data_IF_911169459300
#
_entry.id   IF_911169459300
#
_cell.length_a   1.000
_cell.length_b   1.000
_cell.length_c   1.000
_cell.angle_alpha   90.00
_cell.angle_beta   90.00
_cell.angle_gamma   90.00
#
_symmetry.space_group_name_H-M   'P 1'
#
loop_
_entity.id
_entity.type
_entity.pdbx_description
1 polymer ?
#
# COMPACT_ATOMS: atom_id res chain seq x y z
N UNK A 1 -80.03 -41.92 28.23
CA UNK A 1 -79.57 -40.98 26.74
C UNK A 1 -78.61 -40.67 27.95
N UNK A 2 -76.74 -41.08 27.31
CA UNK A 2 -75.39 -40.25 28.40
C UNK A 2 -75.46 -39.46 27.17
N UNK A 3 -75.25 -38.05 27.15
CA UNK A 3 -74.08 -37.52 26.47
C UNK A 3 -73.22 -36.85 26.86
N UNK A 4 -72.03 -37.58 26.36
CA UNK A 4 -70.11 -37.35 26.73
C UNK A 4 -70.35 -36.03 26.03
N UNK A 5 -70.29 -34.56 26.70
CA UNK A 5 -69.66 -33.65 26.34
C UNK A 5 -67.88 -33.76 26.41
N UNK A 6 -67.71 -33.47 25.41
CA UNK A 6 -65.60 -33.97 25.12
C UNK A 6 -65.14 -32.63 25.02
N UNK A 7 -64.63 -31.94 26.29
CA UNK A 7 -64.13 -30.62 26.30
C UNK A 7 -62.49 -30.79 25.46
N UNK A 8 -62.44 -30.36 23.99
CA UNK A 8 -61.44 -30.03 23.23
C UNK A 8 -60.65 -29.24 24.10
N UNK A 9 -59.26 -29.37 24.87
CA UNK A 9 -58.57 -28.38 25.54
C UNK A 9 -57.81 -27.57 24.48
N UNK A 10 -57.95 -26.76 23.57
CA UNK A 10 -56.54 -26.44 23.06
C UNK A 10 -56.02 -25.63 23.32
N UNK A 11 -54.98 -26.10 23.90
CA UNK A 11 -53.32 -25.65 24.30
C UNK A 11 -52.86 -24.77 23.02
N UNK A 12 -53.08 -23.79 23.40
CA UNK A 12 -51.99 -22.66 22.38
C UNK A 12 -50.43 -22.70 23.35
N UNK A 13 -49.78 -23.66 22.65
CA UNK A 13 -48.25 -23.47 22.95
C UNK A 13 -47.92 -21.99 22.71
N UNK A 14 -47.69 -21.51 22.94
CA UNK A 14 -46.93 -20.12 22.45
C UNK A 14 -44.97 -20.64 22.46
N UNK A 15 -44.52 -20.18 21.43
CA UNK A 15 -43.18 -20.75 20.86
C UNK A 15 -42.71 -19.43 21.30
N UNK A 16 -42.08 -19.31 22.67
CA UNK A 16 -41.25 -18.21 22.50
C UNK A 16 -39.71 -18.61 22.41
N UNK A 17 -39.65 -18.29 21.74
CA UNK A 17 -37.80 -18.21 21.06
C UNK A 17 -37.18 -17.83 22.15
N UNK A 18 -36.17 -18.84 22.45
CA UNK A 18 -34.76 -18.25 23.69
C UNK A 18 -34.95 -16.97 23.51
N UNK A 19 -34.42 -16.43 24.59
CA UNK A 19 -34.22 -15.27 23.89
C UNK A 19 -32.60 -15.18 24.72
N UNK A 20 -31.40 -15.00 23.39
CA UNK A 20 -30.07 -15.40 23.51
C UNK A 20 -29.40 -14.64 24.85
N UNK A 21 -28.45 -15.54 25.27
CA UNK A 21 -27.86 -14.84 26.11
C UNK A 21 -27.46 -12.75 26.00
N UNK A 22 -26.30 -12.56 26.96
CA UNK A 22 -25.99 -11.11 26.45
C UNK A 22 -24.63 -11.41 25.35
N UNK A 23 -24.87 -10.71 24.48
CA UNK A 23 -23.59 -10.67 23.93
C UNK A 23 -22.15 -10.56 23.89
N UNK A 24 -21.80 -11.74 23.56
CA UNK A 24 -20.51 -11.55 23.89
C UNK A 24 -19.27 -11.03 23.01
N UNK A 25 -18.72 -9.76 24.12
CA UNK A 25 -18.24 -8.89 23.96
C UNK A 25 -16.27 -8.89 23.90
N UNK A 26 -15.83 -9.96 24.67
CA UNK A 26 -14.63 -10.29 24.17
C UNK A 26 -13.77 -11.07 23.00
N UNK A 27 -12.79 -10.50 22.89
CA UNK A 27 -12.03 -11.34 21.43
C UNK A 27 -11.60 -12.73 22.07
N UNK A 28 -11.44 -13.52 21.23
CA UNK A 28 -10.54 -15.15 21.22
C UNK A 28 -9.56 -14.59 21.76
N UNK A 29 -8.86 -15.56 23.03
CA UNK A 29 -7.59 -15.57 23.60
C UNK A 29 -6.92 -17.37 23.70
N UNK A 30 -5.42 -16.30 22.81
CA UNK A 30 -4.76 -17.28 22.65
C UNK A 30 -4.44 -18.42 24.06
N UNK A 31 -4.39 -19.71 23.70
CA UNK A 31 -4.39 -20.76 25.16
C UNK A 31 -2.74 -21.65 24.41
N UNK A 32 -2.38 -21.86 23.41
CA UNK A 32 -1.69 -22.65 23.05
C UNK A 32 -1.20 -22.07 21.78
N UNK A 33 0.24 -22.18 22.01
CA UNK A 33 1.18 -21.55 20.18
C UNK A 33 1.78 -23.26 20.26
N UNK A 34 2.35 -23.47 19.37
CA UNK A 34 3.54 -24.46 18.64
C UNK A 34 4.11 -23.66 17.33
N UNK A 35 5.22 -23.83 17.08
CA UNK A 35 6.18 -23.41 19.06
C UNK A 35 5.80 -22.23 19.77
N UNK A 36 6.12 -22.30 20.86
CA UNK A 36 5.80 -21.03 21.59
C UNK A 36 6.63 -20.28 21.13
N UNK A 37 6.47 -19.11 21.78
CA UNK A 37 6.21 -17.22 21.15
C UNK A 37 7.60 -17.25 21.52
N UNK A 38 8.35 -16.63 20.73
CA UNK A 38 9.91 -16.53 20.91
C UNK A 38 10.46 -17.51 20.54
N UNK A 39 10.24 -18.42 20.15
CA UNK A 39 10.53 -19.93 19.99
C UNK A 39 12.00 -19.31 19.20
N UNK A 40 13.37 -19.96 19.55
CA UNK A 40 14.49 -19.67 19.06
C UNK A 40 15.04 -21.25 18.27
N UNK A 41 15.67 -20.84 16.87
CA UNK A 41 16.19 -22.19 16.03
C UNK A 41 15.23 -22.85 15.82
N UNK A 42 13.84 -22.04 15.47
CA UNK A 42 12.90 -22.47 14.89
C UNK A 42 13.26 -23.17 13.17
N UNK A 43 13.19 -24.40 12.87
CA UNK A 43 13.41 -25.71 11.47
C UNK A 43 11.90 -26.12 11.53
N UNK A 44 10.53 -25.94 11.94
CA UNK A 44 9.50 -26.31 11.52
C UNK A 44 9.08 -25.31 9.99
N UNK A 45 8.03 -25.95 9.18
CA UNK A 45 7.52 -24.97 8.49
C UNK A 45 5.66 -24.76 8.60
N UNK A 46 5.79 -25.52 10.11
CA UNK A 46 4.26 -24.46 10.34
C UNK A 46 4.17 -24.06 11.61
N UNK A 47 3.46 -23.18 11.76
CA UNK A 47 3.11 -22.60 13.32
C UNK A 47 1.22 -22.59 13.41
N UNK A 48 1.26 -23.19 14.74
CA UNK A 48 -0.17 -23.53 15.24
C UNK A 48 -0.49 -22.10 15.87
N UNK A 49 -2.12 -21.92 16.14
CA UNK A 49 -2.24 -21.12 17.33
C UNK A 49 -3.51 -21.11 18.11
N UNK A 50 -3.54 -21.89 19.03
CA UNK A 50 -4.84 -22.44 19.74
C UNK A 50 -5.57 -21.33 20.60
N UNK A 51 -6.96 -21.24 20.15
CA UNK A 51 -7.75 -20.16 21.39
C UNK A 51 -9.10 -20.54 21.96
N UNK A 52 -9.38 -20.01 22.52
CA UNK A 52 -10.32 -20.56 23.53
C UNK A 52 -11.81 -20.85 22.73
N UNK A 53 -12.27 -20.13 22.22
CA UNK A 53 -13.44 -20.19 21.17
C UNK A 53 -13.23 -20.58 19.87
N UNK A 54 -14.02 -20.48 19.19
CA UNK A 54 -14.19 -20.96 17.66
C UNK A 54 -13.60 -19.61 16.95
N UNK A 55 -12.76 -19.62 15.78
CA UNK A 55 -12.35 -18.57 15.24
C UNK A 55 -12.17 -18.36 13.68
N UNK A 56 -12.53 -17.60 12.68
CA UNK A 56 -12.39 -17.23 11.90
C UNK A 56 -11.34 -16.31 11.35
N UNK A 57 -10.94 -15.93 9.70
CA UNK A 57 -9.86 -15.17 9.36
C UNK A 57 -10.49 -14.38 8.40
N UNK A 58 -10.57 -13.10 8.80
CA UNK A 58 -11.27 -12.05 8.14
C UNK A 58 -9.96 -11.16 6.73
N UNK A 59 -10.34 -11.03 6.04
CA UNK A 59 -9.07 -10.09 5.28
C UNK A 59 -7.89 -10.32 5.50
N UNK A 60 -7.40 -11.97 5.51
CA UNK A 60 -6.27 -12.11 5.98
C UNK A 60 -5.16 -11.96 4.80
N UNK A 61 -5.34 -11.75 4.14
CA UNK A 61 -4.10 -11.82 2.81
C UNK A 61 -4.02 -9.80 3.11
N UNK A 62 -4.54 -9.16 3.20
CA UNK A 62 -4.74 -7.63 3.70
C UNK A 62 -4.21 -7.25 5.60
N UNK A 63 -4.78 -8.45 6.29
CA UNK A 63 -4.29 -7.96 7.29
C UNK A 63 -3.29 -8.75 7.77
N UNK A 64 -2.99 -9.88 7.70
CA UNK A 64 -1.78 -10.24 8.02
C UNK A 64 -0.50 -10.21 7.13
N UNK A 65 0.69 -9.87 8.02
CA UNK A 65 1.99 -9.25 7.53
C UNK A 65 3.13 -10.09 7.94
N UNK A 66 4.11 -10.51 7.34
CA UNK A 66 4.88 -11.38 7.80
C UNK A 66 6.06 -10.24 7.38
N UNK A 67 6.83 -10.21 8.57
CA UNK A 67 8.30 -9.36 8.52
C UNK A 67 9.70 -10.04 8.59
N UNK A 68 10.21 -10.53 8.19
CA UNK A 68 10.73 -10.26 6.77
C UNK A 68 9.53 -10.38 6.12
N UNK A 69 9.50 -10.09 4.61
CA UNK A 69 8.56 -10.89 3.65
C UNK A 69 9.02 -12.35 3.15
N UNK A 70 7.99 -12.91 3.21
CA UNK A 70 8.35 -14.83 2.82
C UNK A 70 7.97 -14.86 1.31
N UNK A 71 8.27 -15.26 0.51
CA UNK A 71 8.10 -15.67 -1.00
C UNK A 71 8.53 -17.09 -0.97
N UNK A 72 7.55 -18.00 -1.26
CA UNK A 72 5.94 -17.31 -1.72
C UNK A 72 5.28 -17.14 -0.11
N UNK A 73 4.00 -16.54 -0.44
CA UNK A 73 3.73 -15.84 1.10
C UNK A 73 3.17 -16.89 1.30
N UNK A 74 3.16 -17.01 2.40
CA UNK A 74 2.39 -18.25 3.88
C UNK A 74 1.33 -18.57 3.43
N UNK A 75 0.71 -19.64 3.79
CA UNK A 75 -0.47 -20.58 3.78
C UNK A 75 -1.06 -19.94 5.57
N UNK A 76 -2.36 -19.23 5.08
CA UNK A 76 -2.71 -19.07 6.59
C UNK A 76 -4.49 -19.57 6.73
N UNK A 77 -4.68 -20.53 7.77
CA UNK A 77 -6.26 -21.37 7.67
C UNK A 77 -6.70 -21.19 9.20
N UNK A 78 -7.93 -21.31 9.10
CA UNK A 78 -8.59 -21.74 10.23
C UNK A 78 -9.09 -22.31 10.45
N UNK A 79 -9.37 -23.57 11.59
CA UNK A 79 -9.86 -24.78 11.78
C UNK A 79 -10.36 -24.89 13.24
N UNK A 80 -11.79 -24.31 13.05
CA UNK A 80 -12.09 -24.77 14.76
C UNK A 80 -11.45 -23.82 15.98
N UNK A 81 -11.02 -24.17 16.24
CA UNK A 81 -10.25 -22.94 17.54
C UNK A 81 -8.75 -22.82 17.01
N UNK A 82 -8.63 -22.87 15.89
CA UNK A 82 -6.94 -22.74 15.61
C UNK A 82 -6.80 -21.92 14.33
N UNK A 83 -5.74 -21.25 14.25
CA UNK A 83 -5.33 -20.73 13.31
C UNK A 83 -3.29 -21.34 12.80
N UNK A 84 -3.75 -21.87 11.86
CA UNK A 84 -2.27 -22.27 11.30
C UNK A 84 -1.71 -21.62 10.58
N UNK A 85 -0.32 -20.72 10.22
CA UNK A 85 0.74 -20.32 9.44
C UNK A 85 1.71 -21.57 8.85
N UNK A 86 1.78 -21.40 7.61
CA UNK A 86 2.42 -22.59 6.73
C UNK A 86 3.32 -21.69 5.57
N UNK A 87 4.67 -22.10 6.01
CA UNK A 87 5.51 -21.78 5.27
C UNK A 87 6.32 -22.47 4.38
N UNK A 88 6.69 -22.36 3.17
CA UNK A 88 7.46 -22.90 1.99
C UNK A 88 8.89 -23.53 2.46
N UNK A 89 9.43 -21.62 2.97
CA UNK A 89 11.22 -21.83 2.76
C UNK A 89 11.16 -20.16 3.93
N UNK A 90 11.90 -20.41 4.77
CA UNK A 90 12.17 -19.66 5.74
C UNK A 90 13.68 -18.75 5.21
N UNK A 91 14.39 -17.92 5.96
CA UNK A 91 15.37 -17.75 5.51
C UNK A 91 16.41 -18.21 7.16
N UNK A 92 17.13 -18.39 6.75
CA UNK A 92 18.19 -18.73 8.32
C UNK A 92 18.53 -17.26 8.69
N UNK A 93 18.93 -17.55 10.49
CA UNK A 93 19.19 -16.69 11.31
C UNK A 93 18.63 -15.27 11.15
N UNK A 94 17.32 -15.81 11.16
CA UNK A 94 16.36 -14.12 10.82
C UNK A 94 15.05 -14.26 11.97
N UNK A 95 14.79 -13.40 12.48
CA UNK A 95 13.62 -12.86 13.69
C UNK A 95 12.30 -12.72 12.55
N UNK A 96 11.38 -13.63 12.87
CA UNK A 96 10.27 -12.94 12.13
C UNK A 96 8.97 -12.60 13.08
N UNK A 97 8.53 -11.75 12.47
CA UNK A 97 7.14 -11.25 13.32
C UNK A 97 6.20 -11.50 12.50
N UNK A 98 4.84 -11.93 13.07
CA UNK A 98 3.74 -12.56 12.25
C UNK A 98 3.21 -11.43 12.97
N UNK A 99 2.11 -10.40 12.29
CA UNK A 99 1.01 -9.51 13.12
C UNK A 99 0.26 -9.98 12.37
N UNK A 100 -0.94 -10.09 13.33
CA UNK A 100 -2.28 -10.40 12.34
C UNK A 100 -3.16 -9.33 12.26
N UNK A 101 -2.99 -8.10 12.57
CA UNK A 101 -4.13 -6.99 12.62
C UNK A 101 -5.28 -7.24 13.10
N UNK A 102 -6.42 -7.19 12.59
CA UNK A 102 -7.92 -7.38 12.92
C UNK A 102 -8.27 -8.77 12.24
N UNK A 103 -7.55 -9.58 12.26
CA UNK A 103 -7.67 -10.42 10.64
C UNK A 103 -8.37 -11.94 11.95
N UNK A 104 -7.82 -12.39 12.67
CA UNK A 104 -8.72 -12.91 13.85
C UNK A 104 -9.78 -12.49 14.50
N UNK A 105 -10.85 -13.41 14.18
CA UNK A 105 -11.99 -12.70 14.67
C UNK A 105 -12.80 -14.09 15.28
N UNK A 106 -13.84 -14.04 16.60
CA UNK A 106 -14.39 -15.30 16.94
C UNK A 106 -15.79 -15.38 15.51
N UNK A 107 -15.92 -16.64 15.93
CA UNK A 107 -17.00 -16.88 14.39
C UNK A 107 -18.63 -15.89 15.25
N UNK A 108 -19.00 -16.30 15.98
CA UNK A 108 -20.62 -16.03 16.45
C UNK A 108 -20.50 -14.61 16.42
N UNK A 109 -19.65 -13.45 16.99
CA UNK A 109 -19.64 -11.99 17.19
C UNK A 109 -19.00 -10.92 16.28
N UNK A 110 -17.84 -11.90 15.74
CA UNK A 110 -16.83 -11.34 14.85
C UNK A 110 -16.02 -10.31 15.50
N UNK A 111 -15.91 -10.58 17.09
CA UNK A 111 -15.31 -9.88 18.06
C UNK A 111 -13.77 -9.82 17.54
N UNK A 112 -12.89 -8.76 17.08
CA UNK A 112 -11.39 -9.15 16.52
C UNK A 112 -10.18 -9.11 17.95
N UNK A 113 -9.34 -9.95 18.25
CA UNK A 113 -8.42 -9.92 18.43
C UNK A 113 -7.23 -9.24 17.55
N UNK A 114 -7.47 -7.27 18.27
CA UNK A 114 -6.50 -6.91 17.58
C UNK A 114 -5.03 -6.81 18.28
N UNK A 115 -4.52 -6.57 16.70
CA UNK A 115 -2.98 -6.16 17.28
C UNK A 115 -1.83 -7.39 17.54
N UNK A 116 -2.57 -8.78 17.85
CA UNK A 116 -1.79 -9.77 17.98
C UNK A 116 -0.59 -9.96 16.59
N UNK A 117 0.39 -10.55 17.47
CA UNK A 117 1.53 -11.03 16.82
C UNK A 117 2.28 -12.38 17.70
N UNK A 118 2.98 -13.02 16.27
CA UNK A 118 3.42 -14.26 17.13
C UNK A 118 4.94 -13.71 16.36
N UNK A 119 6.16 -14.18 17.38
CA UNK A 119 7.49 -13.81 17.11
C UNK A 119 8.29 -15.07 17.67
N UNK A 120 9.05 -15.41 15.77
CA UNK A 120 9.99 -16.28 16.34
C UNK A 120 10.91 -15.62 15.59
N UNK A 121 12.42 -16.76 15.54
CA UNK A 121 13.74 -16.92 14.99
C UNK A 121 14.26 -18.01 14.27
N UNK A 122 14.59 -18.19 13.44
CA UNK A 122 15.41 -19.63 12.54
C UNK A 122 16.47 -19.71 13.35
N UNK A 123 17.35 -18.69 13.72
CA UNK A 123 18.46 -18.04 14.29
C UNK A 123 18.18 -18.20 15.89
N UNK A 124 19.89 -18.36 16.77
CA UNK A 124 19.49 -18.88 18.12
C UNK A 124 19.50 -17.40 18.70
N UNK A 125 18.99 -16.30 17.87
CA UNK A 125 19.23 -14.71 18.52
C UNK A 125 17.29 -14.57 18.44
N UNK A 126 16.65 -13.25 19.19
CA UNK A 126 15.54 -13.20 18.89
C UNK A 126 15.72 -11.50 18.92
N UNK A 127 15.99 -10.90 17.86
CA UNK A 127 16.35 -9.33 17.39
C UNK A 127 14.79 -8.74 18.05
N UNK A 128 15.67 -7.72 18.69
CA UNK A 128 14.45 -6.61 19.33
C UNK A 128 14.62 -5.67 19.85
N UNK A 129 14.93 -4.50 18.64
CA UNK A 129 15.45 -3.14 18.11
C UNK A 129 14.27 -2.86 17.69
N UNK A 130 13.70 -1.80 17.65
CA UNK A 130 12.92 -0.97 17.17
C UNK A 130 13.04 0.42 15.78
N UNK A 131 12.42 0.48 15.34
CA UNK A 131 11.57 1.83 14.44
C UNK A 131 10.97 2.60 14.75
N UNK A 132 10.49 3.76 14.96
CA UNK A 132 8.86 4.34 15.19
C UNK A 132 8.72 5.58 14.34
N UNK A 133 7.47 6.48 13.73
CA UNK A 133 7.50 7.18 13.23
C UNK A 133 5.86 7.41 12.65
N UNK A 134 6.43 8.55 11.43
CA UNK A 134 4.79 9.01 11.48
C UNK A 134 4.83 9.32 10.00
N UNK A 135 3.77 8.69 9.10
CA UNK A 135 3.63 9.20 7.55
C UNK A 135 2.63 9.79 7.04
N UNK A 136 3.03 10.64 6.52
CA UNK A 136 2.05 11.29 5.70
C UNK A 136 2.08 11.93 4.30
N UNK A 137 0.98 11.63 3.86
CA UNK A 137 0.65 12.36 2.10
C UNK A 137 1.01 13.73 1.96
N UNK A 138 2.33 13.88 1.25
CA UNK A 138 2.32 15.42 0.72
C UNK A 138 1.46 16.05 0.38
N UNK A 139 0.86 15.79 -0.57
CA UNK A 139 -0.19 16.74 -1.60
C UNK A 139 -1.17 17.03 -0.67
N UNK A 140 -1.70 16.51 0.47
CA UNK A 140 -2.62 16.61 1.08
C UNK A 140 -2.82 17.22 2.50
N UNK A 141 -1.86 16.63 3.16
CA UNK A 141 -0.80 16.58 4.82
C UNK A 141 -1.70 15.38 5.76
N UNK A 142 -2.35 15.06 4.91
CA UNK A 142 -3.18 13.67 5.55
C UNK A 142 -2.07 12.91 6.03
N UNK A 143 -2.94 11.52 7.36
CA UNK A 143 -2.12 10.73 7.99
C UNK A 143 -1.88 9.37 6.59
N UNK A 144 -1.28 8.67 5.91
CA UNK A 144 -1.22 7.32 5.46
C UNK A 144 -1.26 6.28 6.05
N UNK A 145 -3.01 6.03 6.52
CA UNK A 145 -3.13 5.06 6.85
C UNK A 145 -2.94 3.50 5.88
N UNK A 146 -2.67 2.58 6.47
CA UNK A 146 -2.23 1.20 5.81
C UNK A 146 -1.11 1.10 4.71
N UNK A 147 -0.41 2.25 4.96
CA UNK A 147 1.07 2.45 3.88
C UNK A 147 1.72 1.34 4.74
N UNK A 148 3.07 1.25 3.98
CA UNK A 148 4.16 0.05 4.59
C UNK A 148 5.20 1.08 4.94
N UNK A 149 5.49 1.35 6.07
CA UNK A 149 7.29 1.60 6.69
C UNK A 149 7.96 0.51 6.42
N UNK A 150 9.33 0.69 5.52
CA UNK A 150 10.09 -0.87 5.11
C UNK A 150 11.32 -0.37 5.40
N UNK A 151 12.32 -1.03 6.10
CA UNK A 151 13.46 -0.67 6.15
C UNK A 151 14.37 -2.04 5.35
N UNK A 152 15.61 -1.42 4.60
CA UNK A 152 16.19 -2.08 3.76
C UNK A 152 17.97 -1.85 4.36
N UNK A 153 18.64 -2.56 4.44
CA UNK A 153 19.90 -2.46 4.42
C UNK A 153 20.75 -1.12 3.66
N UNK A 154 21.26 -0.34 4.58
CA UNK A 154 22.01 1.01 4.25
C UNK A 154 22.97 0.39 2.71
N UNK A 155 23.33 -0.81 2.70
CA UNK A 155 24.34 -1.10 1.55
C UNK A 155 23.94 -0.92 0.48
N UNK A 156 22.62 -1.02 0.17
CA UNK A 156 22.06 -1.15 -0.77
C UNK A 156 21.51 0.16 -1.47
N UNK A 157 22.11 0.75 -2.64
CA UNK A 157 22.00 1.55 -3.38
C UNK A 157 20.01 2.07 -3.69
N UNK A 158 19.96 3.43 -3.31
CA UNK A 158 18.75 3.84 -3.83
C UNK A 158 17.36 3.29 -4.96
N UNK A 159 18.17 3.47 -5.96
CA UNK A 159 17.63 2.54 -6.99
C UNK A 159 17.51 1.20 -7.01
N UNK A 160 17.80 0.10 -6.10
CA UNK A 160 18.10 -1.13 -6.11
C UNK A 160 16.77 -1.52 -4.41
N UNK A 161 16.60 -0.33 -4.16
CA UNK A 161 15.69 -0.18 -2.92
C UNK A 161 14.16 -0.39 -3.22
N UNK A 162 13.69 0.11 -4.26
CA UNK A 162 12.77 0.43 -5.24
C UNK A 162 12.47 -0.99 -5.99
N UNK A 163 13.52 -1.90 -6.14
CA UNK A 163 13.27 -3.18 -6.85
C UNK A 163 13.35 -4.61 -6.06
N UNK A 164 13.34 -4.23 -4.79
CA UNK A 164 13.73 -5.60 -4.13
C UNK A 164 12.80 -4.94 -2.48
N UNK A 165 12.26 -7.13 -2.22
CA UNK A 165 11.44 -6.71 -0.88
C UNK A 165 11.98 -5.85 0.53
N UNK A 166 12.09 -5.87 1.54
CA UNK A 166 12.11 -4.93 2.30
C UNK A 166 12.84 -6.22 3.70
N UNK A 167 13.93 -5.55 4.21
CA UNK A 167 14.59 -6.69 5.23
C UNK A 167 13.76 -6.61 6.68
N UNK A 168 13.15 -5.63 7.06
CA UNK A 168 11.67 -5.04 8.21
C UNK A 168 10.97 -4.07 7.26
N UNK A 169 9.65 -4.94 7.68
CA UNK A 169 8.69 -3.60 7.75
C UNK A 169 7.13 -3.79 8.44
N UNK A 170 6.78 -2.78 8.83
CA UNK A 170 5.16 -2.56 9.48
C UNK A 170 4.60 -1.68 8.29
N UNK A 171 2.61 -1.65 9.15
CA UNK A 171 1.52 -1.04 8.17
C UNK A 171 1.67 0.17 9.23
N UNK A 172 1.15 1.10 8.44
CA UNK A 172 1.07 2.38 9.21
C UNK A 172 -0.41 2.04 9.81
N UNK A 173 -0.99 2.77 11.05
CA UNK A 173 -2.01 2.67 11.65
C UNK A 173 -3.11 4.07 11.14
N UNK A 174 -4.51 4.02 11.56
CA UNK A 174 -5.22 5.06 11.31
C UNK A 174 -4.60 6.68 11.00
N UNK A 175 -3.53 6.61 12.18
CA UNK A 175 -3.04 7.86 12.35
C UNK A 175 -1.76 7.96 11.58
N UNK A 176 -1.62 7.23 10.75
CA UNK A 176 -0.50 6.79 9.96
C UNK A 176 1.18 6.91 10.96
N UNK A 177 0.56 6.49 12.22
CA UNK A 177 2.17 6.01 13.23
C UNK A 177 2.17 3.98 12.71
N UNK A 178 3.81 4.19 12.56
CA UNK A 178 4.17 2.59 11.85
C UNK A 178 5.09 2.39 13.18
N UNK A 179 5.11 1.26 13.43
CA UNK A 179 6.15 0.75 14.60
C UNK A 179 7.05 -0.55 13.82
N UNK A 180 8.29 -0.59 13.51
CA UNK A 180 9.06 -1.65 12.62
C UNK A 180 9.88 -2.07 14.01
N UNK A 181 9.56 -3.23 14.63
CA UNK A 181 9.87 -4.11 15.48
C UNK A 181 10.59 -5.52 15.23
N UNK A 182 11.23 -5.66 16.24
CA UNK A 182 11.76 -6.92 16.05
C UNK A 182 13.40 -7.23 14.92
N UNK A 183 13.80 -5.80 15.10
CA UNK A 183 14.69 -5.35 13.47
C UNK A 183 16.17 -5.53 14.74
N UNK A 184 17.31 -6.24 13.59
CA UNK A 184 18.12 -6.49 14.04
C UNK A 184 19.56 -5.21 13.69
N UNK A 185 20.58 -5.42 15.15
CA UNK A 185 21.37 -4.17 15.29
C UNK A 185 22.23 -3.80 13.46
N UNK A 186 22.08 -2.64 13.17
CA UNK A 186 22.32 -2.16 11.95
C UNK A 186 22.00 -0.92 11.21
N UNK A 187 22.25 -0.63 9.97
CA UNK A 187 21.98 0.85 9.10
C UNK A 187 21.41 0.43 8.31
N UNK A 188 20.00 1.04 8.27
CA UNK A 188 18.81 0.75 7.04
C UNK A 188 18.68 1.85 6.84
N UNK A 189 17.70 2.41 5.35
CA UNK A 189 17.40 3.39 4.88
C UNK A 189 15.66 2.88 4.58
N UNK A 190 15.39 3.97 5.33
CA UNK A 190 13.87 4.47 5.78
C UNK A 190 12.64 4.52 4.87
N UNK A 191 11.66 3.93 3.78
CA UNK A 191 10.86 4.19 3.10
C UNK A 191 9.53 3.60 2.94
N UNK A 192 8.72 4.71 3.18
CA UNK A 192 6.91 4.79 2.68
C UNK A 192 7.00 4.43 2.03
N UNK A 193 5.86 3.77 1.56
CA UNK A 193 4.94 3.04 0.18
C UNK A 193 3.55 2.88 0.72
N UNK A 194 2.76 3.65 -0.25
CA UNK A 194 1.35 3.25 -0.46
C UNK A 194 1.12 2.44 -1.32
N UNK A 195 1.13 1.20 -1.14
CA UNK A 195 1.39 -0.16 -1.54
C UNK A 195 -0.09 -0.63 -2.02
N UNK A 196 -0.10 -0.82 -3.05
CA UNK A 196 -1.67 -1.44 -3.53
C UNK A 196 -1.45 -2.73 -4.10
N UNK A 197 -0.38 -3.53 -4.46
CA UNK A 197 -0.58 -4.75 -5.39
C UNK A 197 -0.12 -5.18 -4.13
N UNK A 198 0.71 -5.00 -2.88
CA UNK A 198 0.99 -5.97 -2.31
C UNK A 198 2.20 -6.93 -2.04
N UNK A 199 2.87 -6.27 -3.07
CA UNK A 199 4.16 -6.74 -3.77
C UNK A 199 5.29 -6.15 -3.23
N UNK A 200 5.57 -5.28 -2.04
CA UNK A 200 6.49 -4.60 -1.38
C UNK A 200 7.58 -3.86 -2.10
N UNK A 201 7.19 -3.64 -3.97
CA UNK A 201 7.84 -3.07 -4.81
C UNK A 201 6.88 -1.92 -4.80
N UNK A 202 8.04 -0.78 -5.60
CA UNK A 202 7.53 0.40 -6.12
C UNK A 202 7.34 0.45 -7.72
N UNK A 203 6.12 0.50 -7.64
CA UNK A 203 6.03 -0.38 -9.45
C UNK A 203 4.83 0.22 -10.02
N UNK A 204 3.36 0.56 -9.22
CA UNK A 204 2.74 2.02 -9.71
C UNK A 204 2.95 2.89 -9.59
N UNK A 205 2.63 4.03 -10.93
CA UNK A 205 2.50 5.65 -10.97
C UNK A 205 1.76 5.90 -9.44
N UNK A 206 0.39 5.48 -9.24
CA UNK A 206 -0.35 5.92 -8.36
C UNK A 206 -0.06 5.64 -7.21
N UNK A 207 1.29 4.83 -6.29
CA UNK A 207 1.65 4.86 -5.04
C UNK A 207 2.72 6.14 -5.16
N UNK A 208 2.32 6.34 -3.83
CA UNK A 208 2.82 7.26 -2.96
C UNK A 208 4.13 6.79 -2.34
N UNK A 209 5.21 7.14 -2.46
CA UNK A 209 6.93 6.77 -1.75
C UNK A 209 7.55 7.87 -1.37
N UNK A 210 7.69 7.82 0.36
CA UNK A 210 8.93 8.51 0.82
C UNK A 210 9.81 8.19 1.21
N UNK A 211 10.82 8.89 1.34
CA UNK A 211 12.16 8.25 1.85
C UNK A 211 12.72 8.80 2.53
N UNK A 212 13.16 8.35 4.01
CA UNK A 212 13.93 9.69 5.45
C UNK A 212 15.27 9.97 4.34
N UNK A 213 15.48 11.48 4.62
CA UNK A 213 16.92 11.99 4.30
C UNK A 213 17.90 11.45 4.98
N UNK A 214 17.70 10.68 6.43
CA UNK A 214 18.51 10.29 7.23
C UNK A 214 18.80 8.26 7.59
N UNK A 215 19.86 7.93 7.40
CA UNK A 215 20.43 6.76 7.79
C UNK A 215 19.87 6.35 9.34
N UNK A 216 18.72 5.53 9.55
CA UNK A 216 18.36 5.08 10.28
C UNK A 216 19.84 3.73 11.00
N UNK A 217 20.41 3.91 12.35
CA UNK A 217 21.28 3.24 12.59
C UNK A 217 20.70 2.98 14.24
N UNK A 218 20.52 1.42 14.13
CA UNK A 218 19.86 0.68 15.47
C UNK A 218 21.02 0.13 16.51
N UNK A 219 20.55 0.12 17.97
CA UNK A 219 19.88 0.95 18.66
C UNK A 219 19.21 2.35 17.59
N UNK A 220 18.28 2.86 18.26
CA UNK A 220 18.29 4.51 18.10
C UNK A 220 16.96 4.89 19.18
N UNK A 221 16.58 6.11 19.43
CA UNK A 221 15.54 6.87 20.10
C UNK A 221 14.91 7.39 18.84
N UNK A 222 15.46 7.79 17.50
CA UNK A 222 15.07 8.63 17.33
C UNK A 222 13.12 8.17 16.46
N UNK A 223 12.76 9.52 16.30
CA UNK A 223 11.50 9.41 15.67
C UNK A 223 11.48 9.57 14.26
N UNK A 224 10.82 9.12 13.57
CA UNK A 224 10.33 9.67 11.77
C UNK A 224 9.55 10.30 11.70
N UNK A 225 9.43 10.89 10.66
CA UNK A 225 8.23 11.92 9.84
C UNK A 225 8.30 11.63 8.49
N UNK A 226 7.59 10.93 7.70
CA UNK A 226 8.12 10.51 6.28
C UNK A 226 7.36 11.61 5.21
N UNK A 227 7.23 11.77 4.64
CA UNK A 227 6.11 12.70 3.40
C UNK A 227 6.73 12.06 2.48
N UNK A 228 5.37 10.76 1.89
CA UNK A 228 5.19 10.44 1.10
C UNK A 228 4.18 11.22 -0.21
N UNK A 229 5.28 11.34 -1.37
CA UNK A 229 4.26 12.03 -2.69
C UNK A 229 4.44 10.80 -3.77
N UNK A 230 3.66 11.73 -4.82
CA UNK A 230 3.41 10.70 -6.32
C UNK A 230 5.00 10.80 -6.88
N UNK A 231 4.93 9.88 -7.30
CA UNK A 231 6.59 9.33 -8.17
C UNK A 231 6.29 9.89 -9.36
N UNK A 232 6.95 11.12 -9.72
CA UNK A 232 7.81 11.62 -10.89
C UNK A 232 7.39 10.49 -12.45
N UNK A 233 6.51 10.76 -13.15
CA UNK A 233 6.82 9.77 -14.46
C UNK A 233 8.38 9.22 -15.04
N UNK A 234 7.86 7.69 -14.60
CA UNK A 234 9.45 7.36 -15.31
C UNK A 234 10.00 7.57 -16.64
N UNK A 235 9.38 8.50 -17.44
CA UNK A 235 9.75 8.75 -19.05
C UNK A 235 8.16 10.25 -19.04
N UNK A 236 8.66 11.39 -19.66
CA UNK A 236 7.95 12.33 -20.30
C UNK A 236 7.33 11.63 -21.00
N UNK A 237 6.04 11.97 -21.04
CA UNK A 237 5.03 11.46 -22.23
C UNK A 237 4.13 12.98 -22.95
N UNK A 238 3.55 13.26 -23.93
CA UNK A 238 2.47 13.84 -24.83
C UNK A 238 1.16 13.00 -23.81
N UNK A 239 0.24 13.74 -23.50
CA UNK A 239 -0.82 13.63 -23.06
C UNK A 239 -1.67 13.88 -24.64
N UNK A 240 -1.60 15.07 -25.01
CA UNK A 240 -2.24 15.94 -25.83
C UNK A 240 -1.90 17.35 -26.20
N UNK A 241 -2.35 17.45 -27.43
CA UNK A 241 -1.94 18.52 -28.24
C UNK A 241 -3.15 19.17 -29.24
N UNK A 242 -3.68 20.40 -28.75
CA UNK A 242 -4.85 21.08 -29.24
C UNK A 242 -4.50 22.62 -29.69
N UNK A 243 -5.12 22.93 -30.89
CA UNK A 243 -4.78 24.36 -30.96
C UNK A 243 -6.10 24.92 -30.40
N UNK A 244 -6.24 26.21 -29.46
CA UNK A 244 -6.95 26.78 -29.05
C UNK A 244 -7.05 28.05 -29.90
N UNK A 245 -8.40 28.56 -30.29
CA UNK A 245 -8.76 29.48 -30.89
C UNK A 245 -8.36 30.65 -30.17
N UNK A 246 -8.06 31.58 -30.72
CA UNK A 246 -8.15 31.77 -32.38
C UNK A 246 -6.33 31.94 -32.41
N UNK A 247 -5.20 31.49 -31.94
CA UNK A 247 -4.06 30.96 -32.26
C UNK A 247 -2.85 30.18 -31.23
N UNK A 248 -3.30 29.39 -30.29
CA UNK A 248 -2.49 28.94 -29.65
C UNK A 248 -2.36 27.32 -29.71
N UNK A 249 -1.53 26.74 -29.45
CA UNK A 249 -0.90 25.57 -30.03
C UNK A 249 -1.02 25.33 -27.82
N UNK A 250 -1.71 24.07 -27.68
CA UNK A 250 -1.57 23.93 -26.33
C UNK A 250 -1.40 22.40 -26.54
N UNK A 251 0.41 22.13 -25.29
CA UNK A 251 0.62 20.38 -25.20
C UNK A 251 0.33 20.34 -23.82
N UNK A 252 0.05 19.28 -23.51
CA UNK A 252 0.14 18.80 -22.02
C UNK A 252 0.90 17.40 -22.10
N UNK A 253 0.98 17.73 -20.91
CA UNK A 253 2.10 16.28 -20.94
C UNK A 253 1.81 15.68 -19.27
N UNK A 254 2.44 14.61 -19.27
CA UNK A 254 2.06 13.70 -17.52
C UNK A 254 3.85 14.26 -16.38
N UNK A 255 4.30 15.25 -16.70
CA UNK A 255 5.36 15.53 -15.81
C UNK A 255 6.23 17.36 -16.84
N UNK A 256 6.87 17.65 -15.97
CA UNK A 256 7.40 18.68 -15.92
C UNK A 256 8.11 18.97 -17.64
N UNK A 257 7.53 19.29 -18.42
CA UNK A 257 8.41 19.75 -19.70
C UNK A 257 9.01 20.80 -20.28
N UNK A 258 9.51 21.93 -19.31
CA UNK A 258 10.13 22.90 -19.68
C UNK A 258 11.78 22.31 -20.44
N UNK A 259 12.23 21.23 -20.49
CA UNK A 259 13.16 20.80 -21.16
C UNK A 259 12.85 20.07 -22.74
N UNK A 260 11.09 20.59 -23.22
CA UNK A 260 10.91 19.94 -24.22
C UNK A 260 11.43 20.96 -25.08
N UNK A 261 12.26 20.46 -26.24
CA UNK A 261 12.36 21.18 -27.31
C UNK A 261 11.00 20.75 -28.70
N UNK A 262 10.69 22.45 -28.99
CA UNK A 262 9.28 21.83 -30.15
C UNK A 262 9.98 22.46 -31.42
N UNK A 263 10.51 21.12 -32.64
CA UNK A 263 10.72 20.96 -33.40
C UNK A 263 9.75 21.34 -34.80
N UNK A 264 9.86 22.17 -35.75
CA UNK A 264 9.01 22.28 -36.92
C UNK A 264 8.30 23.57 -37.29
N UNK A 265 8.48 24.59 -36.30
CA UNK A 265 8.02 26.07 -36.97
C UNK A 265 8.38 26.65 -37.97
N UNK A 266 7.59 26.65 -38.67
CA UNK A 266 8.35 27.42 -40.14
C UNK A 266 8.14 29.04 -40.09
N UNK A 267 8.78 29.62 -41.22
CA UNK A 267 8.57 31.18 -41.10
C UNK A 267 7.24 31.24 -40.54
N UNK A 268 6.05 31.32 -40.64
CA UNK A 268 4.60 31.64 -40.13
C UNK A 268 4.08 31.58 -38.66
N UNK A 269 4.95 30.77 -37.98
CA UNK A 269 5.00 30.09 -37.12
C UNK A 269 6.13 30.35 -36.21
N UNK A 270 7.07 31.01 -36.47
CA UNK A 270 7.99 32.02 -35.65
C UNK A 270 7.94 32.96 -34.83
N UNK A 271 8.37 33.59 -34.07
CA UNK A 271 7.91 34.52 -32.87
C UNK A 271 6.75 33.96 -31.77
N UNK A 272 6.74 33.09 -31.63
CA UNK A 272 6.12 32.28 -30.09
C UNK A 272 6.66 33.16 -28.79
N UNK A 273 5.33 33.61 -28.56
CA UNK A 273 5.92 33.67 -27.02
C UNK A 273 5.13 32.26 -26.23
N UNK A 274 5.83 31.45 -25.53
CA UNK A 274 5.98 30.28 -24.50
C UNK A 274 5.60 30.64 -22.92
N UNK A 275 4.31 30.11 -22.80
CA UNK A 275 3.84 30.05 -21.34
C UNK A 275 4.07 28.22 -20.71
N UNK A 276 4.43 27.92 -19.95
CA UNK A 276 4.23 27.57 -18.75
C UNK A 276 3.40 27.01 -17.59
N UNK A 277 2.35 26.23 -17.60
CA UNK A 277 2.03 25.60 -16.01
C UNK A 277 2.61 25.99 -15.00
N UNK A 278 2.19 26.56 -14.07
CA UNK A 278 2.80 26.66 -12.60
C UNK A 278 3.53 25.26 -12.67
N UNK A 279 3.25 23.76 -12.40
CA UNK A 279 4.01 22.35 -12.92
C UNK A 279 4.70 22.21 -13.49
N UNK A 280 5.09 22.65 -14.77
CA UNK A 280 5.74 22.54 -15.80
C UNK A 280 5.05 21.49 -16.82
N UNK A 281 3.59 21.26 -16.34
CA UNK A 281 3.24 19.88 -17.71
C UNK A 281 2.14 20.47 -18.41
N UNK A 282 1.70 21.52 -18.82
CA UNK A 282 1.08 21.78 -19.92
C UNK A 282 1.92 23.19 -20.45
N UNK A 283 2.11 22.91 -22.16
CA UNK A 283 3.09 23.83 -22.73
C UNK A 283 1.87 24.80 -23.60
N UNK A 284 2.22 26.43 -23.61
CA UNK A 284 1.03 26.88 -24.55
C UNK A 284 1.86 28.18 -24.84
N UNK A 285 2.01 27.97 -26.57
CA UNK A 285 2.85 28.50 -28.20
C UNK A 285 1.84 29.81 -28.27
N UNK A 286 1.76 30.48 -28.25
CA UNK A 286 0.94 32.16 -28.53
C UNK A 286 1.69 32.06 -30.06
N UNK A 287 0.98 32.05 -31.00
CA UNK A 287 1.15 32.10 -32.20
C UNK A 287 0.62 33.72 -33.18
N UNK A 288 1.73 34.04 -34.13
CA UNK A 288 1.08 35.69 -34.07
C UNK A 288 -0.23 35.55 -35.03
N UNK A 289 -0.52 34.34 -35.57
CA UNK A 289 -1.60 34.46 -36.32
C UNK A 289 -2.50 32.84 -36.26
N UNK A 290 -3.51 32.80 -36.70
CA UNK A 290 -4.32 31.64 -36.88
C UNK A 290 -3.48 30.71 -37.92
N UNK A 291 -2.83 28.97 -38.24
CA UNK A 291 -2.15 28.74 -38.62
C UNK A 291 -3.18 28.65 -40.19
N UNK A 292 -2.19 28.78 -41.33
CA UNK A 292 -3.65 28.60 -42.54
C UNK A 292 -3.62 27.19 -43.04
N UNK A 293 -2.65 26.58 -42.31
CA UNK A 293 -2.68 24.68 -42.61
C UNK A 293 -2.62 24.15 -41.12
N UNK A 294 -3.69 23.01 -41.33
CA UNK A 294 -3.81 22.07 -40.84
C UNK A 294 -4.07 20.86 -40.57
N UNK A 295 -3.31 19.72 -40.37
CA UNK A 295 -2.35 20.30 -38.58
C UNK A 295 -1.39 20.84 -39.17
N UNK A 296 -0.93 21.23 -37.37
CA UNK A 296 0.65 22.18 -37.38
C UNK A 296 0.78 20.70 -36.84
N UNK A 297 2.28 20.42 -37.60
CA UNK A 297 2.77 19.31 -36.86
C UNK A 297 4.04 19.91 -36.86
N UNK A 298 4.36 19.22 -35.47
CA UNK A 298 5.90 19.64 -34.07
C UNK A 298 6.41 18.16 -33.98
N UNK A 299 7.76 18.22 -34.23
CA UNK A 299 8.40 17.27 -33.45
C UNK A 299 8.74 17.31 -31.92
N UNK A 300 8.46 16.80 -31.13
CA UNK A 300 9.03 17.01 -29.64
C UNK A 300 10.21 16.19 -29.32
N UNK A 301 11.12 17.27 -28.69
CA UNK A 301 12.53 15.89 -28.52
C UNK A 301 12.94 16.42 -26.74
N UNK A 302 13.33 15.41 -26.27
CA UNK A 302 13.75 15.71 -24.21
C UNK A 302 15.15 15.24 -24.62
N UNK A 303 16.34 16.02 -24.51
CA UNK A 303 17.28 15.75 -24.34
C UNK A 303 17.37 14.94 -25.27
N UNK A 304 17.60 15.75 -26.30
CA UNK A 304 17.77 15.24 -28.27
C UNK A 304 16.95 13.82 -29.14
N UNK A 305 16.75 12.94 -28.08
CA UNK A 305 15.80 12.29 -28.56
C UNK A 305 14.51 12.57 -29.09
N UNK A 306 13.78 12.10 -29.85
CA UNK A 306 12.58 12.14 -29.63
C UNK A 306 11.73 11.63 -29.03
N UNK A 307 11.03 12.28 -28.48
CA UNK A 307 9.83 12.18 -27.36
C UNK A 307 8.84 11.57 -28.46
N UNK A 308 7.71 12.65 -28.87
CA UNK A 308 6.63 12.26 -29.67
C UNK A 308 6.56 13.40 -31.06
N UNK A 309 5.38 13.27 -31.92
CA UNK A 309 5.04 14.05 -32.31
C UNK A 309 3.61 15.02 -32.49
N UNK A 310 3.80 15.80 -32.06
CA UNK A 310 2.39 17.03 -31.62
C UNK A 310 1.55 17.35 -33.17
N UNK A 311 0.13 16.95 -33.01
CA UNK A 311 -0.27 17.19 -34.44
C UNK A 311 -1.52 17.88 -34.20
N UNK A 312 -1.75 19.12 -34.15
CA UNK A 312 -2.84 20.58 -33.52
C UNK A 312 -3.61 20.64 -34.23
N UNK A 313 -4.86 19.83 -34.06
CA UNK A 313 -5.87 20.21 -34.87
C UNK A 313 -7.33 20.99 -34.21
N UNK A 314 -7.72 22.10 -35.22
CA UNK A 314 -8.70 22.50 -34.61
C UNK A 314 -9.74 21.74 -34.22
N UNK A 315 -10.13 22.57 -32.62
CA UNK A 315 -11.02 21.39 -31.97
C UNK A 315 -12.28 21.92 -32.62
N UNK A 316 -13.52 21.02 -33.02
CA UNK A 316 -14.34 21.54 -33.32
C UNK A 316 -15.30 21.35 -31.84
N UNK A 317 -15.72 22.85 -31.97
CA UNK A 317 -16.89 23.29 -31.27
C UNK A 317 -18.40 22.35 -31.21
N UNK A 318 -18.29 21.33 -30.82
CA UNK A 318 -19.63 20.30 -30.39
C UNK A 318 -20.57 21.41 -29.51
N UNK A 319 -21.61 22.16 -30.67
CA UNK A 319 -22.40 22.66 -30.31
C UNK A 319 -23.24 22.54 -29.31
#
# INVERSE_FOLDING_TARGET
>A
LFISVMLFLSACANKVAPTGGAKDLDPPKVKLTSPEQGALSFNGKEISIAFDEFVQLKDATRQVVVSPPVFPKPTITANGKTVKVEFEKLADSTTYVIGFGNAITDVNEGNALSGYRFVFSTGPVLDSLQVEGVAYDITNGKPLKGAMAMLFDSQWPDSVMVLRTPDHFARCDSNGVFRIENAAEGSYRLMVLSEKTENYLLDDLDELAGFSSQTVVLPTENKFTIWAGPQPPNSLRMLSANLVPPATLVTAFNGDARQVVFEGFNDSLQNTAVRYAAGGDTVSHFLAATPNNLPVVLVLRNNGTVLDTARYNQRSQSK
#
